data_IF_533437405041
#
_entry.id   IF_533437405041
#
_cell.length_a   1.000
_cell.length_b   1.000
_cell.length_c   1.000
_cell.angle_alpha   90.00
_cell.angle_beta   90.00
_cell.angle_gamma   90.00
#
_symmetry.space_group_name_H-M   'P 1'
#
loop_
_entity.id
_entity.type
_entity.pdbx_description
1 polymer ?
#
# COMPACT_ATOMS: atom_id res chain seq x y z
N UNK A 1 20.97 -6.03 2.40
CA UNK A 1 21.42 -5.40 1.68
C UNK A 1 20.18 -4.25 2.12
N UNK A 2 19.44 -4.53 1.60
CA UNK A 2 18.13 -3.64 1.59
C UNK A 2 17.85 -3.27 3.37
N UNK A 3 18.09 -3.69 4.23
CA UNK A 3 17.83 -3.70 5.72
C UNK A 3 19.12 -2.69 6.42
N UNK A 4 20.41 -2.97 5.43
CA UNK A 4 21.33 -2.65 6.05
C UNK A 4 21.17 -0.76 5.65
N UNK A 5 21.07 -0.50 4.38
CA UNK A 5 20.38 0.64 3.89
C UNK A 5 19.19 1.51 4.78
N UNK A 6 18.39 0.91 5.34
CA UNK A 6 17.10 1.21 5.81
C UNK A 6 17.55 2.59 6.74
N UNK A 7 18.54 2.53 7.86
CA UNK A 7 18.87 3.56 8.87
C UNK A 7 19.61 4.32 8.10
N UNK A 8 20.50 4.47 7.29
CA UNK A 8 20.78 5.78 6.29
C UNK A 8 19.92 6.44 5.70
N UNK A 9 18.95 5.97 4.80
CA UNK A 9 17.97 6.45 4.36
C UNK A 9 16.81 7.30 5.72
N UNK A 10 16.72 6.50 6.71
CA UNK A 10 16.02 7.71 7.32
C UNK A 10 16.65 8.38 8.30
N UNK A 11 18.21 8.39 8.08
CA UNK A 11 18.90 9.62 8.95
C UNK A 11 18.96 10.73 7.66
N UNK A 12 19.10 10.35 6.11
CA UNK A 12 18.75 11.57 5.27
C UNK A 12 17.64 11.98 5.54
N UNK A 13 16.05 11.69 5.70
CA UNK A 13 14.99 12.13 6.05
C UNK A 13 15.00 12.85 7.10
N UNK A 14 15.74 12.30 8.56
CA UNK A 14 15.75 13.40 9.42
C UNK A 14 16.53 14.53 9.47
N UNK A 15 17.44 14.55 9.08
CA UNK A 15 18.55 15.35 8.77
C UNK A 15 18.11 16.48 7.44
N UNK A 16 16.53 16.33 7.07
CA UNK A 16 16.20 17.09 5.82
C UNK A 16 16.51 17.01 4.72
N UNK A 17 17.69 16.07 4.66
CA UNK A 17 18.20 15.81 3.20
C UNK A 17 17.07 15.15 1.80
N UNK A 18 16.22 15.89 1.57
CA UNK A 18 15.14 14.82 1.13
C UNK A 18 15.38 14.52 0.27
N UNK A 19 16.09 16.20 -0.63
CA UNK A 19 16.67 15.51 -2.34
C UNK A 19 17.92 14.69 -2.05
N UNK A 20 18.31 14.45 -1.41
CA UNK A 20 19.59 13.62 -1.35
C UNK A 20 18.93 11.56 -1.30
N UNK A 21 18.42 11.74 -0.81
CA UNK A 21 17.46 10.69 -0.15
C UNK A 21 16.64 10.43 -2.03
N UNK A 22 15.97 11.26 -2.14
CA UNK A 22 15.41 11.16 -3.24
C UNK A 22 16.53 10.87 -4.57
N UNK A 23 17.26 11.34 -5.10
CA UNK A 23 18.08 11.15 -5.78
C UNK A 23 18.88 9.85 -5.37
N UNK A 24 18.71 9.12 -4.12
CA UNK A 24 19.04 7.85 -4.10
C UNK A 24 18.57 6.72 -4.66
N UNK A 25 16.79 7.25 -4.31
CA UNK A 25 16.10 6.01 -4.52
C UNK A 25 15.57 5.86 -5.52
N UNK A 26 15.54 7.13 -6.21
CA UNK A 26 15.70 6.66 -8.20
C UNK A 26 16.59 6.21 -8.78
N UNK A 27 17.75 6.47 -7.97
CA UNK A 27 19.13 5.87 -8.63
C UNK A 27 19.09 4.26 -8.23
N UNK A 28 18.30 3.75 -7.35
CA UNK A 28 18.19 2.45 -6.89
C UNK A 28 17.23 1.99 -8.02
N UNK A 29 16.35 2.81 -8.25
CA UNK A 29 14.72 2.15 -9.03
C UNK A 29 15.59 2.14 -10.24
N UNK A 30 16.32 3.23 -10.88
CA UNK A 30 16.83 3.28 -12.55
C UNK A 30 17.23 2.04 -12.56
N UNK A 31 18.43 1.91 -11.60
CA UNK A 31 19.38 0.50 -11.97
C UNK A 31 18.68 -0.48 -12.16
N UNK A 32 17.71 -0.95 -11.18
CA UNK A 32 16.49 -2.05 -11.00
C UNK A 32 16.40 -1.99 -12.13
N UNK A 33 15.83 -1.30 -13.09
CA UNK A 33 14.95 -1.37 -14.09
C UNK A 33 15.79 -1.66 -15.04
N UNK A 34 16.81 -1.11 -15.05
CA UNK A 34 18.03 -1.19 -16.11
C UNK A 34 18.26 -2.26 -16.65
N UNK A 35 18.54 -2.89 -15.30
CA UNK A 35 18.98 -4.36 -15.54
C UNK A 35 18.00 -5.65 -15.75
N UNK A 36 16.73 -5.27 -14.45
CA UNK A 36 15.59 -6.06 -15.65
C UNK A 36 15.25 -5.99 -17.29
N UNK A 37 15.43 -4.69 -17.83
CA UNK A 37 15.02 -4.80 -19.06
C UNK A 37 16.38 -4.89 -20.10
N UNK A 38 17.37 -4.89 -19.62
CA UNK A 38 18.87 -5.80 -19.70
C UNK A 38 18.71 -7.38 -20.12
N UNK A 39 18.36 -8.21 -18.91
CA UNK A 39 18.09 -8.94 -18.80
C UNK A 39 17.01 -10.32 -19.32
N UNK A 40 16.12 -9.44 -18.72
CA UNK A 40 14.64 -9.72 -19.71
C UNK A 40 14.60 -9.39 -21.31
N UNK A 41 14.82 -8.44 -21.81
CA UNK A 41 14.20 -8.23 -23.05
C UNK A 41 15.65 -8.23 -24.10
N UNK A 42 16.66 -7.56 -23.29
CA UNK A 42 18.13 -7.53 -24.47
C UNK A 42 18.79 -8.94 -24.50
N UNK A 43 19.07 -9.28 -23.14
CA UNK A 43 19.34 -10.80 -23.27
C UNK A 43 18.96 -11.92 -24.52
N UNK A 44 17.48 -12.33 -23.96
CA UNK A 44 16.56 -12.86 -25.24
C UNK A 44 16.83 -12.66 -26.75
N UNK A 45 17.13 -11.49 -27.17
CA UNK A 45 17.08 -10.29 -28.22
C UNK A 45 18.68 -10.74 -28.69
N UNK A 46 19.43 -11.35 -27.81
CA UNK A 46 20.97 -11.19 -28.49
C UNK A 46 21.33 -13.07 -28.68
N UNK A 47 20.43 -13.63 -28.26
CA UNK A 47 20.59 -15.09 -27.58
C UNK A 47 19.82 -15.88 -29.14
N UNK A 48 18.94 -15.04 -29.79
CA UNK A 48 18.04 -15.07 -31.04
C UNK A 48 18.83 -14.71 -32.23
N UNK A 49 20.03 -13.84 -31.93
CA UNK A 49 21.11 -13.66 -33.05
C UNK A 49 22.47 -14.14 -32.64
N UNK A 50 22.33 -15.53 -31.80
CA UNK A 50 23.29 -16.39 -32.05
C UNK A 50 24.26 -16.16 -30.98
N UNK A 51 24.35 -14.91 -30.72
CA UNK A 51 25.69 -14.51 -29.35
C UNK A 51 25.29 -15.04 -27.63
N UNK A 52 25.77 -15.83 -27.46
CA UNK A 52 25.96 -16.51 -25.84
C UNK A 52 26.55 -15.44 -25.14
N UNK A 53 26.27 -15.10 -23.91
CA UNK A 53 27.30 -14.11 -23.02
C UNK A 53 27.43 -15.49 -21.82
N UNK A 54 28.57 -15.32 -21.01
CA UNK A 54 29.17 -16.45 -19.66
C UNK A 54 27.83 -16.03 -19.13
N UNK A 55 26.99 -15.12 -18.76
CA UNK A 55 26.39 -14.18 -17.25
C UNK A 55 24.84 -15.09 -18.34
N UNK A 56 24.50 -15.40 -19.39
CA UNK A 56 23.35 -16.19 -19.37
C UNK A 56 23.13 -17.87 -19.63
N UNK A 57 24.23 -18.44 -19.22
CA UNK A 57 24.54 -19.56 -19.11
C UNK A 57 24.59 -19.90 -17.32
N UNK A 58 25.50 -18.46 -16.58
CA UNK A 58 25.02 -19.20 -15.24
C UNK A 58 23.27 -19.26 -14.75
N UNK A 59 22.43 -18.47 -15.03
CA UNK A 59 21.06 -18.11 -14.75
C UNK A 59 19.99 -19.49 -16.12
N UNK A 60 19.71 -20.33 -15.15
CA UNK A 60 18.85 -21.11 -15.87
C UNK A 60 17.05 -20.69 -16.07
N UNK A 61 16.74 -19.80 -15.14
CA UNK A 61 15.42 -19.28 -14.90
C UNK A 61 15.57 -18.04 -15.40
N UNK A 62 14.76 -17.24 -16.00
CA UNK A 62 14.02 -16.34 -16.04
C UNK A 62 14.07 -15.08 -14.87
N UNK A 63 13.16 -16.10 -13.76
CA UNK A 63 12.95 -15.21 -12.75
C UNK A 63 14.37 -14.87 -12.15
N UNK A 64 15.06 -15.67 -11.77
CA UNK A 64 16.27 -15.20 -11.62
C UNK A 64 16.74 -14.14 -11.74
N UNK A 65 17.09 -13.70 -12.74
CA UNK A 65 17.11 -12.45 -13.29
C UNK A 65 16.83 -11.22 -12.80
N UNK A 66 15.44 -11.78 -12.06
CA UNK A 66 14.90 -10.23 -11.42
C UNK A 66 15.49 -10.19 -10.27
N UNK A 67 15.78 -11.33 -9.34
CA UNK A 67 16.00 -11.15 -8.09
C UNK A 67 17.84 -10.63 -8.32
N UNK A 68 18.50 -11.22 -9.27
CA UNK A 68 19.57 -10.55 -9.29
C UNK A 68 20.01 -8.83 -10.00
N UNK A 69 19.32 -8.20 -10.52
CA UNK A 69 19.02 -6.99 -10.88
C UNK A 69 18.79 -6.49 -9.70
N UNK A 70 17.53 -6.88 -8.76
CA UNK A 70 17.42 -6.46 -7.44
C UNK A 70 18.62 -6.08 -6.40
N UNK A 71 19.37 -7.97 -6.55
CA UNK A 71 20.78 -8.09 -5.87
C UNK A 71 21.82 -6.25 -6.27
N UNK A 72 22.29 -6.53 -7.66
CA UNK A 72 22.97 -5.43 -7.74
C UNK A 72 22.42 -4.26 -7.41
N UNK A 73 20.99 -3.85 -7.54
CA UNK A 73 20.94 -2.56 -7.58
C UNK A 73 21.02 -2.11 -5.69
N UNK A 74 20.70 -2.85 -5.08
CA UNK A 74 20.96 -2.91 -3.07
C UNK A 74 22.25 -2.81 -3.00
N UNK A 75 22.94 -3.54 -4.14
CA UNK A 75 24.65 -3.49 -3.04
C UNK A 75 25.20 -2.42 -3.85
N UNK A 76 24.81 -1.68 -4.98
CA UNK A 76 25.36 -0.45 -5.49
C UNK A 76 24.92 0.75 -4.20
N UNK A 77 23.75 0.82 -4.04
CA UNK A 77 23.35 1.66 -2.59
C UNK A 77 23.53 1.20 -1.68
N UNK A 78 24.37 0.07 -1.38
CA UNK A 78 24.95 0.39 -0.25
C UNK A 78 26.26 0.65 -0.04
N UNK A 79 27.09 0.28 -1.43
CA UNK A 79 28.46 0.96 -1.35
C UNK A 79 28.73 2.23 -1.31
N UNK A 80 27.30 2.98 -2.22
CA UNK A 80 27.28 3.83 -2.06
C UNK A 80 27.21 5.31 -1.20
N UNK A 81 26.89 4.39 0.00
CA UNK A 81 26.25 4.44 1.56
C UNK A 81 27.08 4.43 2.49
N UNK A 82 28.27 3.84 1.98
CA UNK A 82 29.73 2.80 2.57
C UNK A 82 30.05 4.13 3.74
N UNK A 83 30.42 5.13 2.69
CA UNK A 83 31.08 6.55 3.69
C UNK A 83 30.14 6.95 4.71
N UNK A 84 29.07 6.75 4.89
CA UNK A 84 28.41 7.20 6.11
C UNK A 84 28.75 6.52 7.25
N UNK A 85 28.66 5.11 7.27
CA UNK A 85 29.13 4.14 8.08
C UNK A 85 30.61 4.34 8.48
N UNK A 86 31.47 4.75 7.33
CA UNK A 86 32.55 4.81 7.73
C UNK A 86 32.94 5.99 8.82
N UNK A 87 32.25 6.93 9.07
CA UNK A 87 32.28 8.44 9.46
C UNK A 87 31.47 8.12 10.84
N UNK A 88 30.40 7.27 11.48
CA UNK A 88 29.80 6.89 12.29
C UNK A 88 30.76 6.56 13.57
N UNK A 89 31.53 5.47 13.34
CA UNK A 89 32.00 4.50 13.71
C UNK A 89 31.54 3.48 14.21
N UNK A 90 31.94 2.29 15.43
CA UNK A 90 31.01 0.97 15.70
C UNK A 90 31.20 1.57 17.15
N UNK A 91 29.83 1.76 17.68
CA UNK A 91 29.85 1.65 19.44
C UNK A 91 28.73 0.72 19.42
N UNK A 92 28.95 0.24 20.91
CA UNK A 92 27.83 -1.11 20.83
C UNK A 92 27.50 -0.38 22.35
N UNK A 93 26.27 0.05 22.85
CA UNK A 93 25.40 0.46 24.02
C UNK A 93 24.85 -0.80 23.96
N UNK A 94 24.21 -1.36 25.05
CA UNK A 94 23.35 -2.12 25.38
C UNK A 94 22.22 -1.47 25.92
N UNK A 95 22.39 -0.53 26.33
CA UNK A 95 21.01 -0.03 26.85
C UNK A 95 20.03 0.50 25.94
N UNK A 96 20.96 1.43 25.13
CA UNK A 96 20.59 2.06 23.88
C UNK A 96 19.67 1.03 22.97
N UNK A 97 20.14 -0.40 22.40
CA UNK A 97 20.10 -1.55 21.96
C UNK A 97 18.72 -2.26 22.78
N UNK A 98 18.47 -2.27 23.92
CA UNK A 98 17.55 -2.88 24.46
C UNK A 98 16.47 -1.83 24.09
N UNK A 99 16.46 -0.55 24.37
CA UNK A 99 15.17 0.49 24.07
C UNK A 99 14.93 0.23 22.46
N UNK A 100 15.79 0.50 21.68
CA UNK A 100 15.66 0.21 20.18
C UNK A 100 14.66 -1.02 20.22
N UNK A 101 14.89 -2.52 20.26
CA UNK A 101 14.96 -3.31 20.61
C UNK A 101 12.81 -3.32 20.86
N UNK A 102 12.70 -2.53 21.98
CA UNK A 102 11.28 -3.04 22.58
C UNK A 102 10.37 -2.00 21.74
N UNK A 103 11.02 -1.10 21.34
CA UNK A 103 10.22 -0.25 19.78
C UNK A 103 10.21 -0.45 19.22
N UNK A 104 11.08 -2.00 18.32
CA UNK A 104 11.35 -2.28 16.92
C UNK A 104 10.46 -3.66 16.85
N UNK A 105 10.56 -4.44 18.00
CA UNK A 105 9.91 -5.79 17.97
C UNK A 105 8.28 -5.58 17.65
N UNK A 106 7.30 -4.81 18.65
CA UNK A 106 6.14 -4.41 18.40
C UNK A 106 6.17 -4.23 17.07
N UNK A 107 6.56 -3.35 15.91
CA UNK A 107 6.27 -2.95 14.94
C UNK A 107 7.13 -4.11 13.57
N UNK A 108 8.20 -5.01 14.12
CA UNK A 108 8.48 -6.43 13.36
C UNK A 108 7.12 -7.43 13.40
N UNK A 109 6.13 -7.47 14.74
CA UNK A 109 5.00 -8.21 14.72
C UNK A 109 4.62 -7.88 14.34
N UNK A 110 3.77 -6.28 13.83
CA UNK A 110 2.94 -5.87 13.41
C UNK A 110 2.83 -6.25 11.50
N UNK A 111 4.41 -5.94 11.14
CA UNK A 111 5.00 -5.75 9.94
C UNK A 111 4.45 -7.60 9.36
N UNK A 112 5.12 -8.24 10.15
CA UNK A 112 5.06 -9.79 9.67
C UNK A 112 3.24 -10.53 9.72
N UNK A 113 2.45 -9.34 10.22
CA UNK A 113 0.95 -9.82 10.43
C UNK A 113 0.42 -9.43 9.04
N UNK A 114 0.77 -7.53 8.83
CA UNK A 114 0.72 -7.51 7.83
C UNK A 114 1.11 -7.59 6.59
N UNK A 115 2.04 -8.46 6.51
CA UNK A 115 2.37 -9.37 4.99
C UNK A 115 1.85 -10.47 5.40
N UNK A 116 1.02 -11.09 6.00
CA UNK A 116 0.45 -11.69 6.03
C UNK A 116 -0.95 -11.49 5.36
N UNK A 117 -1.77 -10.92 5.50
CA UNK A 117 -2.81 -9.78 5.31
C UNK A 117 -2.80 -9.56 4.24
N UNK A 118 -1.47 -8.96 3.48
CA UNK A 118 -0.75 -8.74 2.03
C UNK A 118 -0.85 -9.93 1.26
N UNK A 119 -0.50 -11.05 1.39
CA UNK A 119 0.18 -11.95 0.85
C UNK A 119 -1.00 -13.53 1.03
N UNK A 120 -1.50 -13.52 1.88
CA UNK A 120 -2.23 -15.02 2.37
C UNK A 120 -3.55 -15.54 1.65
N UNK A 121 -4.12 -14.20 0.74
CA UNK A 121 -5.47 -14.07 -0.09
C UNK A 121 -4.96 -15.65 -1.39
N UNK A 122 -3.41 -14.96 -1.74
CA UNK A 122 -3.15 -15.85 -3.48
C UNK A 122 -2.50 -17.61 -2.10
N UNK A 123 -2.35 -17.24 -1.43
CA UNK A 123 -1.87 -18.59 -0.78
C UNK A 123 -3.38 -19.45 -0.48
N UNK A 124 -4.32 -19.03 -0.27
CA UNK A 124 -5.66 -19.56 0.22
C UNK A 124 -6.54 -20.14 -0.93
N UNK A 125 -5.76 -19.09 -2.05
CA UNK A 125 -6.61 -19.33 -2.91
C UNK A 125 -6.43 -20.80 -3.46
N UNK A 126 -4.95 -20.93 -3.96
CA UNK A 126 -4.06 -21.78 -3.84
C UNK A 126 -4.81 -22.89 -3.34
N UNK A 127 -4.47 -22.73 -2.60
CA UNK A 127 -5.08 -23.98 -1.51
C UNK A 127 -6.36 -24.76 -1.15
N UNK A 128 -7.05 -23.92 -2.00
CA UNK A 128 -8.73 -23.91 -1.68
C UNK A 128 -9.56 -24.27 -3.11
N UNK A 129 -8.59 -24.00 -4.49
CA UNK A 129 -9.28 -24.83 -5.58
C UNK A 129 -8.30 -25.52 -6.12
N UNK A 130 -9.26 -26.69 -6.32
CA UNK A 130 -8.49 -28.08 -7.45
C UNK A 130 -7.30 -27.10 -7.98
N UNK A 131 -6.37 -28.05 -7.86
CA UNK A 131 -5.00 -27.91 -8.35
C UNK A 131 -4.41 -27.67 -9.48
N UNK A 132 -6.04 -28.38 -10.86
CA UNK A 132 -5.72 -28.13 -12.03
C UNK A 132 -6.09 -26.66 -12.49
N UNK A 133 -6.89 -25.61 -11.96
CA UNK A 133 -7.33 -24.72 -11.95
C UNK A 133 -6.61 -23.17 -10.67
N UNK A 134 -5.84 -23.62 -9.63
CA UNK A 134 -5.60 -23.37 -8.95
C UNK A 134 -4.52 -22.01 -9.23
N UNK A 135 -3.56 -21.83 -9.90
CA UNK A 135 -2.64 -21.44 -10.63
C UNK A 135 -3.28 -20.19 -11.55
N UNK A 136 -4.29 -20.54 -12.39
CA UNK A 136 -4.93 -19.68 -13.50
C UNK A 136 -5.99 -18.34 -12.38
N UNK A 137 -6.24 -19.30 -11.51
CA UNK A 137 -7.17 -18.55 -10.55
C UNK A 137 -6.20 -17.37 -9.61
N UNK A 138 -5.19 -17.67 -9.47
CA UNK A 138 -4.09 -16.78 -8.48
C UNK A 138 -3.68 -15.96 -9.70
N UNK A 139 -3.40 -16.08 -11.34
CA UNK A 139 -2.93 -15.24 -11.89
C UNK A 139 -4.00 -14.15 -11.98
N UNK A 140 -5.58 -14.66 -12.12
CA UNK A 140 -6.20 -13.51 -12.75
C UNK A 140 -6.83 -13.19 -11.20
N UNK A 141 -7.02 -13.15 -9.84
CA UNK A 141 -6.85 -12.02 -8.94
C UNK A 141 -5.50 -11.92 -9.10
N UNK A 142 -4.05 -11.93 -8.94
CA UNK A 142 -3.56 -10.91 -9.16
C UNK A 142 -2.85 -10.06 -10.06
N UNK A 143 -3.29 -10.39 -10.94
CA UNK A 143 -3.53 -9.66 -12.14
C UNK A 143 -4.57 -8.41 -12.30
N UNK A 144 -5.77 -8.70 -11.50
CA UNK A 144 -6.70 -7.98 -11.29
C UNK A 144 -6.33 -6.99 -10.00
N UNK A 145 -5.79 -7.30 -8.77
CA UNK A 145 -5.18 -6.73 -7.71
C UNK A 145 -4.28 -6.04 -7.84
N UNK A 146 -3.97 -5.67 -9.44
CA UNK A 146 -2.58 -4.57 -9.72
C UNK A 146 -3.30 -3.35 -9.95
N UNK A 147 -4.72 -3.49 -9.98
CA UNK A 147 -5.67 -2.27 -10.16
C UNK A 147 -5.72 -1.49 -8.89
N UNK A 148 -5.33 -1.78 -7.83
CA UNK A 148 -5.24 -1.33 -6.53
C UNK A 148 -4.35 -0.65 -6.17
N UNK A 149 -2.99 -0.73 -7.15
CA UNK A 149 -1.84 -0.27 -7.03
C UNK A 149 -1.94 1.65 -7.00
N UNK A 150 -3.02 1.95 -7.67
CA UNK A 150 -3.18 3.73 -7.84
C UNK A 150 -3.94 3.99 -6.33
N UNK A 151 -4.29 3.62 -5.62
CA UNK A 151 -4.86 3.34 -4.12
C UNK A 151 -3.60 3.09 -3.40
N UNK A 152 -2.83 1.98 -3.51
CA UNK A 152 -1.62 1.81 -2.62
C UNK A 152 -0.54 3.28 -3.06
N UNK A 153 -0.15 3.75 -4.61
CA UNK A 153 0.54 4.66 -4.30
C UNK A 153 0.45 5.87 -4.16
N UNK A 154 -1.31 6.17 -3.94
CA UNK A 154 -1.15 7.47 -2.88
C UNK A 154 -0.84 7.32 -1.66
N UNK A 155 -1.30 6.23 -1.14
CA UNK A 155 -1.11 5.77 0.14
C UNK A 155 0.16 5.87 0.78
N UNK A 156 0.92 5.60 0.06
CA UNK A 156 2.61 5.08 0.48
C UNK A 156 3.05 6.84 0.88
N UNK A 157 2.40 7.73 -0.63
CA UNK A 157 3.08 8.67 -0.63
C UNK A 157 2.31 9.92 0.52
N UNK A 158 1.28 9.77 0.81
CA UNK A 158 0.82 9.91 2.06
C UNK A 158 1.48 9.89 3.10
N UNK A 159 1.63 8.54 3.51
CA UNK A 159 2.28 7.78 4.42
C UNK A 159 3.71 8.43 5.10
N UNK A 160 4.10 8.65 3.57
CA UNK A 160 5.75 9.60 3.86
C UNK A 160 5.60 11.17 4.22
N UNK A 161 4.49 11.22 3.46
CA UNK A 161 4.59 13.15 4.11
C UNK A 161 3.45 13.53 5.71
N UNK A 162 2.93 12.49 5.96
CA UNK A 162 1.75 12.86 7.09
C UNK A 162 2.75 12.03 8.63
N UNK A 163 3.54 10.67 8.34
CA UNK A 163 4.01 10.16 9.51
C UNK A 163 4.92 11.62 9.94
N UNK A 164 6.26 11.99 9.57
CA UNK A 164 6.91 13.58 10.08
C UNK A 164 6.43 14.63 10.58
N UNK A 165 4.98 14.79 10.06
CA UNK A 165 3.99 16.04 10.18
C UNK A 165 3.12 15.61 11.33
N UNK A 166 3.38 14.01 11.74
CA UNK A 166 2.41 14.29 13.18
C UNK A 166 3.32 14.09 13.84
N UNK A 167 4.75 13.45 13.61
CA UNK A 167 5.30 13.43 14.94
C UNK A 167 5.89 15.37 15.47
N UNK A 168 6.01 15.96 14.68
CA UNK A 168 6.67 17.50 14.46
C UNK A 168 5.49 18.44 14.87
N UNK A 169 4.14 18.00 15.22
CA UNK A 169 3.11 18.51 15.94
C UNK A 169 2.20 18.01 16.61
N UNK A 170 3.02 16.71 17.52
CA UNK A 170 2.75 16.21 18.80
C UNK A 170 2.52 16.71 19.86
N UNK A 171 3.77 17.65 19.94
CA UNK A 171 3.29 18.61 21.24
C UNK A 171 2.70 20.05 20.70
N UNK A 172 2.35 19.87 19.87
CA UNK A 172 1.12 21.49 20.22
C UNK A 172 -0.40 20.80 20.51
N UNK A 173 -0.51 21.61 21.30
CA UNK A 173 -2.25 21.71 21.91
C UNK A 173 -3.28 21.42 20.85
N UNK A 174 -3.11 22.11 19.53
CA UNK A 174 -4.21 21.93 18.94
C UNK A 174 -3.88 20.70 17.47
N UNK A 175 -2.76 19.47 18.02
CA UNK A 175 -2.86 18.38 17.45
C UNK A 175 -3.79 17.45 16.83
N UNK A 176 -4.90 17.32 17.84
CA UNK A 176 -5.83 16.46 17.92
C UNK A 176 -6.82 17.01 16.30
N UNK A 177 -7.33 18.41 16.39
CA UNK A 177 -7.74 19.29 15.87
C UNK A 177 -6.95 19.04 14.07
N UNK A 178 -5.72 19.09 13.76
CA UNK A 178 -4.87 19.37 12.68
C UNK A 178 -4.79 17.66 12.10
N UNK A 179 -4.84 16.45 13.30
CA UNK A 179 -5.29 15.23 12.56
C UNK A 179 -6.06 15.18 12.02
N UNK A 180 -7.28 15.38 12.89
CA UNK A 180 -8.58 15.30 12.52
C UNK A 180 -9.18 15.57 10.99
N UNK A 181 -8.65 16.82 10.64
CA UNK A 181 -8.40 17.91 8.83
C UNK A 181 -7.51 16.71 8.07
N UNK A 182 -6.40 16.17 8.39
CA UNK A 182 -5.42 15.46 7.63
C UNK A 182 -6.09 14.60 7.38
N UNK A 183 -7.07 13.39 8.09
CA UNK A 183 -8.09 12.27 8.09
C UNK A 183 -9.27 12.73 6.58
N UNK A 184 -9.49 14.04 7.06
CA UNK A 184 -10.64 14.54 6.42
C UNK A 184 -10.14 14.45 4.79
N UNK A 185 -9.23 15.34 4.48
CA UNK A 185 -8.10 15.32 3.43
C UNK A 185 -8.33 14.11 2.72
N UNK A 186 -7.67 13.04 3.25
CA UNK A 186 -6.97 11.69 3.20
C UNK A 186 -8.81 11.11 2.47
N UNK A 187 -9.58 11.07 3.53
CA UNK A 187 -10.93 10.57 2.75
C UNK A 187 -11.26 10.66 1.72
N UNK A 188 -11.50 12.21 1.61
CA UNK A 188 -12.11 12.88 0.54
C UNK A 188 -10.93 12.24 -1.02
N UNK A 189 -9.94 12.24 -1.14
CA UNK A 189 -8.89 11.79 -2.00
C UNK A 189 -9.21 10.43 -2.09
N UNK A 190 -9.18 9.93 -1.29
CA UNK A 190 -9.25 8.31 -1.57
C UNK A 190 -10.13 7.77 -2.20
N UNK A 191 -11.27 8.55 -1.85
CA UNK A 191 -12.74 8.72 -2.08
C UNK A 191 -12.80 8.54 -3.64
N UNK A 192 -12.23 9.79 -4.21
CA UNK A 192 -11.79 9.80 -5.21
C UNK A 192 -11.32 9.36 -5.99
N UNK A 193 -10.21 8.70 -5.95
CA UNK A 193 -9.61 7.98 -5.97
C UNK A 193 -10.12 6.27 -6.82
N UNK A 194 -10.70 6.03 -5.56
CA UNK A 194 -11.90 5.09 -5.67
C UNK A 194 -12.94 5.07 -6.76
N UNK A 195 -13.36 6.02 -6.97
CA UNK A 195 -14.34 6.55 -7.60
C UNK A 195 -13.60 6.68 -9.12
N UNK A 196 -12.64 7.56 -9.36
CA UNK A 196 -12.22 7.34 -10.55
C UNK A 196 -11.67 6.37 -11.40
N UNK A 197 -10.97 5.12 -10.58
CA UNK A 197 -10.48 4.00 -10.79
C UNK A 197 -11.66 2.91 -11.50
N UNK A 198 -12.68 3.15 -10.58
CA UNK A 198 -14.07 2.18 -10.66
C UNK A 198 -14.70 2.51 -12.32
N UNK A 199 -14.13 3.92 -12.01
CA UNK A 199 -15.43 4.46 -13.67
C UNK A 199 -14.06 4.30 -14.61
N UNK A 200 -12.76 4.51 -14.66
CA UNK A 200 -11.83 4.37 -15.82
C UNK A 200 -11.66 3.06 -15.96
N UNK A 201 -11.76 2.11 -15.39
CA UNK A 201 -11.28 1.04 -15.52
C UNK A 201 -11.17 0.38 -16.75
N UNK A 202 -11.87 0.64 -17.30
CA UNK A 202 -12.50 -0.22 -18.92
C UNK A 202 -10.88 0.78 -19.89
N UNK A 203 -10.55 1.57 -19.35
CA UNK A 203 -9.05 2.24 -19.76
C UNK A 203 -7.76 1.29 -19.37
N UNK A 204 -7.74 1.50 -17.90
CA UNK A 204 -6.67 1.06 -16.49
C UNK A 204 -6.77 -0.68 -17.29
N UNK A 205 -7.31 -1.27 -17.55
CA UNK A 205 -6.74 -3.01 -17.98
C UNK A 205 -6.29 -3.15 -19.07
N UNK A 206 -6.48 -1.86 -20.22
CA UNK A 206 -5.80 -2.15 -21.07
C UNK A 206 -4.06 -1.96 -21.12
N UNK A 207 -4.38 -1.06 -20.20
CA UNK A 207 -2.68 -0.75 -19.60
C UNK A 207 -2.16 -1.59 -18.90
N UNK A 208 -2.55 -2.27 -18.15
CA UNK A 208 -2.51 -3.08 -16.57
C UNK A 208 -2.65 -4.59 -16.92
N UNK A 209 -3.17 -5.27 -17.50
CA UNK A 209 -3.95 -6.68 -17.69
C UNK A 209 -3.81 -6.52 -19.08
N UNK A 210 -2.53 -6.91 -19.44
CA UNK A 210 -2.21 -7.21 -20.91
C UNK A 210 -3.34 -8.58 -21.45
N UNK A 211 -3.34 -9.91 -20.52
CA UNK A 211 -4.17 -11.03 -20.72
C UNK A 211 -5.42 -10.58 -21.08
N UNK A 212 -6.32 -10.67 -21.87
CA UNK A 212 -7.84 -10.57 -21.37
C UNK A 212 -8.86 -11.51 -21.04
N UNK A 213 -8.24 -12.63 -20.74
CA UNK A 213 -8.56 -13.41 -20.02
C UNK A 213 -8.65 -13.75 -18.25
N UNK A 214 -8.26 -12.63 -17.50
CA UNK A 214 -8.19 -12.46 -16.90
C UNK A 214 -9.28 -10.97 -16.59
N UNK A 215 -9.72 -10.24 -17.48
CA UNK A 215 -10.95 -9.48 -17.36
C UNK A 215 -12.28 -10.05 -16.57
N UNK A 216 -12.48 -11.11 -16.91
CA UNK A 216 -13.16 -11.82 -15.84
C UNK A 216 -13.38 -11.32 -14.51
N UNK A 217 -11.91 -11.22 -14.07
CA UNK A 217 -11.60 -10.95 -12.78
C UNK A 217 -11.90 -9.68 -11.99
N UNK A 218 -12.14 -8.71 -12.71
CA UNK A 218 -11.96 -7.05 -12.61
C UNK A 218 -13.30 -7.06 -11.67
N UNK A 219 -14.09 -8.13 -11.89
CA UNK A 219 -15.29 -7.46 -10.56
C UNK A 219 -14.73 -7.71 -9.07
N UNK A 220 -13.35 -8.06 -8.93
CA UNK A 220 -12.71 -8.00 -7.46
C UNK A 220 -12.34 -6.17 -7.41
N UNK A 221 -11.95 -5.36 -7.91
CA UNK A 221 -11.42 -4.61 -8.39
C UNK A 221 -12.15 -3.16 -6.81
N UNK A 222 -13.29 -3.38 -6.99
CA UNK A 222 -14.20 -2.28 -6.46
C UNK A 222 -13.84 -2.75 -4.92
N UNK A 223 -13.66 -3.84 -4.60
CA UNK A 223 -13.62 -4.43 -3.03
C UNK A 223 -12.14 -4.20 -2.65
N UNK A 224 -11.44 -4.75 -3.90
CA UNK A 224 -9.60 -4.20 -3.76
C UNK A 224 -9.16 -2.55 -3.05
N UNK A 225 -9.95 -1.86 -3.83
CA UNK A 225 -10.13 -0.37 -3.93
C UNK A 225 -10.27 0.12 -2.52
N UNK A 226 -11.46 -0.63 -2.34
CA UNK A 226 -12.64 -0.43 -0.48
C UNK A 226 -11.34 -0.84 0.53
N UNK A 227 -11.22 -1.97 0.36
CA UNK A 227 -10.06 -2.31 1.01
C UNK A 227 -8.50 -1.54 1.38
N UNK A 228 -7.95 -1.12 0.77
CA UNK A 228 -6.58 -0.33 0.19
C UNK A 228 -7.32 1.02 0.85
N UNK A 229 -8.43 1.64 0.46
CA UNK A 229 -8.95 2.49 1.55
C UNK A 229 -8.85 2.67 2.75
N UNK A 230 -9.59 1.44 3.42
CA UNK A 230 -9.34 1.12 4.66
C UNK A 230 -8.27 1.31 5.53
N UNK A 231 -7.39 0.68 4.51
CA UNK A 231 -6.08 0.46 5.18
C UNK A 231 -5.21 2.11 5.50
N UNK A 232 -5.40 2.27 4.50
CA UNK A 232 -5.13 3.70 4.45
C UNK A 232 -5.68 4.80 5.55
N UNK A 233 -7.17 4.81 5.85
CA UNK A 233 -7.90 5.10 7.12
C UNK A 233 -7.21 4.49 8.02
N UNK A 234 -6.98 3.34 8.13
CA UNK A 234 -6.04 3.10 9.07
C UNK A 234 -4.51 3.44 9.62
N UNK A 235 -3.92 3.90 8.50
CA UNK A 235 -3.19 4.66 9.03
C UNK A 235 -3.27 6.02 9.54
N UNK A 236 -4.07 6.42 9.11
CA UNK A 236 -4.44 7.72 9.29
C UNK A 236 -4.66 7.50 10.90
N UNK A 237 -5.50 6.57 11.10
CA UNK A 237 -6.34 6.74 12.71
C UNK A 237 -5.41 5.64 13.66
N UNK A 238 -4.23 5.29 13.15
CA UNK A 238 -3.09 4.87 13.78
C UNK A 238 -1.93 6.00 14.71
N UNK A 239 -2.00 7.20 14.29
CA UNK A 239 -1.61 8.24 14.99
C UNK A 239 -1.31 8.16 16.07
N UNK A 240 -2.47 7.76 16.87
CA UNK A 240 -2.35 8.23 18.40
C UNK A 240 -1.88 7.34 19.14
N UNK A 241 -1.95 5.81 18.74
CA UNK A 241 -0.50 5.11 19.74
C UNK A 241 0.97 5.27 19.01
N UNK A 242 1.24 6.05 17.81
CA UNK A 242 2.78 6.30 17.05
C UNK A 242 2.89 7.32 18.19
N UNK A 243 2.23 8.67 18.45
CA UNK A 243 2.56 10.06 19.00
C UNK A 243 2.66 9.60 20.75
N UNK A 244 2.23 8.83 20.99
CA UNK A 244 1.53 8.41 22.31
C UNK A 244 2.82 6.83 23.25
N UNK A 245 3.95 6.98 21.75
CA UNK A 245 5.09 5.56 21.82
C UNK A 245 4.19 4.22 22.53
N UNK A 246 2.35 4.19 22.40
CA UNK A 246 1.97 3.06 22.36
C UNK A 246 1.90 1.77 21.10
N UNK A 247 3.08 1.87 20.57
CA UNK A 247 3.29 0.86 19.44
C UNK A 247 2.34 -0.52 19.06
N UNK A 248 2.41 -0.87 20.79
CA UNK A 248 1.86 -2.69 21.35
C UNK A 248 0.57 -2.58 20.56
N UNK A 249 -0.22 -1.89 20.02
CA UNK A 249 -1.75 -1.14 20.29
C UNK A 249 -1.57 -1.42 18.30
N UNK A 250 -0.53 -1.37 17.37
CA UNK A 250 -0.32 -1.60 15.96
C UNK A 250 -0.28 -3.08 16.04
N UNK A 251 0.27 -3.75 16.71
CA UNK A 251 0.95 -4.95 16.75
C UNK A 251 -0.41 -5.75 17.04
N UNK A 252 -1.00 -5.75 17.98
CA UNK A 252 -2.82 -5.95 18.55
C UNK A 252 -3.25 -5.88 17.54
N UNK A 253 -3.71 -4.93 16.92
CA UNK A 253 -4.66 -4.54 15.91
C UNK A 253 -4.45 -5.46 14.58
N UNK A 254 -3.01 -5.44 14.08
CA UNK A 254 -2.45 -6.11 12.69
C UNK A 254 -2.68 -7.62 12.98
N UNK A 255 -2.23 -7.94 14.16
CA UNK A 255 -2.94 -9.49 14.52
C UNK A 255 -3.99 -10.11 14.56
N UNK A 256 -4.87 -9.01 15.00
CA UNK A 256 -6.63 -9.22 14.86
C UNK A 256 -7.10 -9.17 13.31
N UNK A 257 -5.98 -8.26 12.65
CA UNK A 257 -6.72 -8.06 11.00
C UNK A 257 -6.00 -9.02 10.75
N UNK A 258 -4.93 -10.04 10.69
CA UNK A 258 -3.97 -11.02 10.52
C UNK A 258 -5.67 -12.28 10.69
N UNK A 259 -5.80 -12.51 12.04
CA UNK A 259 -7.24 -13.56 12.36
C UNK A 259 -8.14 -13.40 11.28
N UNK A 260 -8.65 -12.21 11.22
CA UNK A 260 -9.79 -11.53 10.30
C UNK A 260 -9.32 -12.28 8.96
N UNK A 261 -8.47 -11.78 8.48
CA UNK A 261 -7.86 -12.45 6.83
C UNK A 261 -8.01 -14.10 7.18
N UNK A 262 -7.25 -15.00 7.88
CA UNK A 262 -7.78 -16.19 8.27
C UNK A 262 -9.08 -16.98 7.93
N UNK A 263 -9.51 -16.46 8.79
CA UNK A 263 -10.58 -17.00 9.01
C UNK A 263 -12.00 -16.92 7.87
N UNK A 264 -11.71 -15.39 7.25
CA UNK A 264 -12.61 -14.77 6.45
C UNK A 264 -12.26 -15.47 4.97
N UNK A 265 -11.22 -15.48 4.45
CA UNK A 265 -10.69 -16.47 3.56
C UNK A 265 -10.98 -17.77 3.28
N UNK A 266 -10.88 -18.50 4.40
CA UNK A 266 -11.23 -20.16 4.84
C UNK A 266 -12.90 -20.01 4.80
N UNK A 267 -13.69 -19.08 5.14
CA UNK A 267 -15.39 -19.05 4.80
C UNK A 267 -15.90 -18.46 3.89
N UNK A 268 -14.88 -17.69 2.87
CA UNK A 268 -15.68 -17.09 2.00
C UNK A 268 -14.98 -17.37 0.67
N UNK A 269 -13.60 -17.84 0.69
CA UNK A 269 -13.05 -18.70 -0.82
C UNK A 269 -14.31 -19.58 -1.07
N UNK A 270 -14.69 -20.55 0.06
CA UNK A 270 -15.45 -21.82 -1.00
C UNK A 270 -16.50 -21.18 -0.99
N UNK A 271 -17.53 -20.49 -0.94
CA UNK A 271 -18.46 -19.59 -0.76
C UNK A 271 -18.90 -19.08 -2.37
N UNK A 272 -18.08 -18.12 -2.36
CA UNK A 272 -17.84 -17.22 -3.60
C UNK A 272 -16.51 -17.10 -4.35
N UNK A 273 -15.61 -18.07 -4.34
CA UNK A 273 -14.51 -17.96 -5.10
C UNK A 273 -13.42 -17.14 -5.07
N UNK A 274 -12.66 -16.94 -5.46
CA UNK A 274 -11.55 -15.45 -5.71
C UNK A 274 -11.88 -13.96 -5.46
N UNK A 275 -13.65 -14.11 -5.55
CA UNK A 275 -14.29 -13.22 -4.84
C UNK A 275 -14.55 -12.89 -3.53
N UNK A 276 -14.63 -13.79 -2.94
CA UNK A 276 -14.14 -14.18 -1.55
C UNK A 276 -13.17 -13.37 -0.81
N UNK A 277 -12.03 -13.87 -1.18
CA UNK A 277 -10.75 -12.92 -0.83
C UNK A 277 -10.60 -11.49 -1.06
N UNK A 278 -11.14 -10.85 -1.95
CA UNK A 278 -11.00 -9.53 -2.03
C UNK A 278 -12.28 -9.12 -0.85
N UNK A 279 -13.23 -9.66 -0.71
CA UNK A 279 -14.45 -9.62 0.48
C UNK A 279 -13.35 -9.74 2.22
N UNK A 280 -12.40 -10.77 1.87
CA UNK A 280 -11.96 -10.85 3.21
C UNK A 280 -11.01 -9.89 3.39
N UNK A 281 -10.32 -9.75 2.35
CA UNK A 281 -9.43 -8.57 2.66
C UNK A 281 -9.88 -7.05 2.81
N UNK A 282 -11.30 -7.09 2.54
CA UNK A 282 -11.85 -5.60 2.87
C UNK A 282 -12.70 -5.83 4.46
N UNK A 283 -12.71 -7.08 4.59
CA UNK A 283 -13.08 -7.17 6.01
C UNK A 283 -11.71 -7.09 7.13
N UNK A 284 -11.06 -7.62 6.84
CA UNK A 284 -9.62 -7.33 7.40
C UNK A 284 -8.92 -5.78 7.68
N UNK A 285 -9.23 -5.20 6.40
CA UNK A 285 -8.75 -3.85 6.59
C UNK A 285 -9.41 -2.68 7.48
N UNK A 286 -10.78 -3.29 7.26
CA UNK A 286 -12.17 -2.31 7.73
C UNK A 286 -11.84 -2.38 8.84
N UNK A 287 -12.10 -3.88 9.37
CA UNK A 287 -11.82 -4.46 10.87
C UNK A 287 -10.74 -3.79 11.43
N UNK A 288 -9.38 -3.85 10.77
CA UNK A 288 -8.35 -2.51 11.66
C UNK A 288 -8.58 -1.52 11.75
N UNK A 289 -9.45 -1.07 10.75
CA UNK A 289 -9.32 0.68 10.68
C UNK A 289 -10.99 0.58 12.08
N UNK A 290 -11.60 0.03 12.11
CA UNK A 290 -12.61 0.28 12.93
C UNK A 290 -11.97 -0.15 14.62
N UNK A 291 -11.66 -0.87 14.91
CA UNK A 291 -10.53 -1.10 15.85
C UNK A 291 -9.12 -0.19 16.32
N UNK A 292 -8.40 0.26 15.06
CA UNK A 292 -8.08 1.62 15.91
C UNK A 292 -8.56 2.98 15.82
N UNK A 293 -9.79 3.22 15.62
CA UNK A 293 -10.67 4.10 15.75
C UNK A 293 -11.19 4.03 16.91
N UNK A 294 -11.90 2.94 17.41
CA UNK A 294 -12.44 2.70 18.74
C UNK A 294 -11.92 2.71 19.47
N UNK A 295 -10.49 1.91 19.73
CA UNK A 295 -9.40 1.83 20.76
C UNK A 295 -8.77 3.60 20.87
N UNK A 296 -9.09 4.14 19.45
CA UNK A 296 -7.78 5.46 19.77
C UNK A 296 -9.22 6.76 20.40
N UNK A 297 -10.37 7.00 19.80
CA UNK A 297 -11.18 7.81 20.87
C UNK A 297 -11.49 7.61 22.40
N UNK A 298 -11.27 5.99 22.77
CA UNK A 298 -11.07 5.97 24.15
C UNK A 298 -9.91 6.63 24.32
N UNK A 299 -8.81 6.67 24.23
CA UNK A 299 -7.32 6.16 24.44
C UNK A 299 -6.52 8.03 24.46
N UNK A 300 -6.86 8.53 23.29
CA UNK A 300 -7.09 9.63 22.45
C UNK A 300 -7.51 10.07 21.83
N UNK A 301 -8.60 11.20 22.12
CA UNK A 301 -9.57 11.17 21.32
C UNK A 301 -9.43 12.39 20.41
N UNK A 302 -9.51 11.81 18.93
CA UNK A 302 -9.94 13.09 18.35
C UNK A 302 -10.57 13.39 17.39
N UNK A 303 -11.30 14.79 17.79
CA UNK A 303 -12.69 15.42 17.01
C UNK A 303 -12.56 15.22 15.38
N UNK A 304 -12.77 14.00 15.16
CA UNK A 304 -13.07 13.59 13.82
C UNK A 304 -14.31 14.17 12.86
N UNK A 305 -14.62 15.10 12.34
CA UNK A 305 -15.67 15.35 11.56
C UNK A 305 -16.56 14.48 10.48
N UNK A 306 -17.29 13.26 11.19
CA UNK A 306 -17.30 11.93 11.06
C UNK A 306 -18.67 12.33 9.97
N UNK A 307 -19.67 13.21 9.83
CA UNK A 307 -20.63 13.63 9.02
C UNK A 307 -19.58 14.02 7.54
N UNK A 308 -18.53 14.48 7.85
CA UNK A 308 -18.18 14.83 6.22
C UNK A 308 -17.48 13.38 6.12
N UNK A 309 -16.94 13.19 6.57
CA UNK A 309 -16.14 11.98 6.32
C UNK A 309 -16.73 10.77 5.88
N UNK A 310 -17.93 10.82 6.42
CA UNK A 310 -18.89 9.30 6.18
C UNK A 310 -19.58 9.50 4.97
N UNK A 311 -19.80 11.10 4.90
CA UNK A 311 -20.79 11.07 3.67
C UNK A 311 -19.86 11.10 2.32
N UNK A 312 -18.79 11.18 2.21
CA UNK A 312 -17.63 11.26 1.36
C UNK A 312 -17.38 9.86 0.72
N UNK A 313 -17.07 9.53 1.93
CA UNK A 313 -16.93 7.53 2.00
C UNK A 313 -18.12 7.26 1.53
N UNK A 314 -19.17 7.00 1.84
CA UNK A 314 -20.58 6.54 1.16
C UNK A 314 -20.94 7.00 -0.10
N UNK A 315 -20.68 8.44 -0.34
CA UNK A 315 -20.91 8.45 -1.94
C UNK A 315 -19.64 8.55 -2.87
N UNK A 316 -18.76 7.83 -2.80
CA UNK A 316 -17.24 7.60 -3.68
C UNK A 316 -17.54 5.85 -3.64
N UNK A 317 -18.09 5.51 -2.11
CA UNK A 317 -18.42 3.73 -2.37
C UNK A 317 -19.52 3.52 -3.29
N UNK A 318 -20.80 3.89 -3.01
CA UNK A 318 -22.18 3.96 -3.64
C UNK A 318 -21.93 4.06 -4.66
N UNK A 319 -21.40 5.41 -5.38
CA UNK A 319 -21.32 5.58 -7.14
C UNK A 319 -20.18 5.01 -7.37
N UNK A 320 -19.29 4.28 -6.89
CA UNK A 320 -18.48 3.11 -7.27
C UNK A 320 -19.08 2.19 -7.36
N UNK A 321 -19.89 1.05 -6.98
CA UNK A 321 -20.38 0.04 -6.68
C UNK A 321 -21.75 0.24 -7.53
N UNK A 322 -22.39 1.28 -7.18
CA UNK A 322 -23.87 1.24 -8.53
C UNK A 322 -22.81 1.55 -10.12
N UNK A 323 -22.15 1.90 -10.33
CA UNK A 323 -21.49 2.25 -11.73
C UNK A 323 -21.36 0.95 -11.54
N UNK A 324 -20.00 0.02 -11.33
CA UNK A 324 -19.38 -1.26 -11.94
C UNK A 324 -21.04 -2.37 -11.69
N UNK A 325 -21.83 -2.60 -10.78
CA UNK A 325 -22.84 -3.70 -10.56
C UNK A 325 -23.56 -3.72 -10.82
N UNK A 326 -24.50 -2.04 -11.27
CA UNK A 326 -25.86 -2.17 -11.80
C UNK A 326 -26.00 -1.32 -12.37
N UNK A 327 -24.87 -0.24 -12.88
CA UNK A 327 -24.98 0.49 -14.68
C UNK A 327 -24.66 0.03 -15.49
N UNK A 328 -24.56 -0.17 -16.96
CA UNK A 328 -24.41 -0.67 -17.87
C UNK A 328 -22.51 0.08 -18.36
N UNK A 329 -22.10 0.86 -17.30
CA UNK A 329 -20.66 1.16 -17.15
C UNK A 329 -20.80 2.40 -18.31
N UNK A 330 -21.72 3.12 -18.67
CA UNK A 330 -21.41 4.17 -19.46
C UNK A 330 -20.55 5.24 -19.29
N UNK A 331 -19.77 5.83 -19.89
CA UNK A 331 -18.70 6.29 -19.44
C UNK A 331 -19.20 7.94 -19.36
N UNK A 332 -20.20 8.43 -20.26
CA UNK A 332 -20.83 9.81 -20.08
C UNK A 332 -21.59 9.91 -18.37
N UNK A 333 -21.85 8.73 -17.84
CA UNK A 333 -22.50 8.45 -17.03
C UNK A 333 -21.51 9.05 -15.63
N UNK A 334 -20.21 7.59 -15.72
CA UNK A 334 -19.23 7.67 -15.17
C UNK A 334 -18.55 8.99 -14.56
N UNK A 335 -18.34 9.96 -16.29
CA UNK A 335 -16.86 11.02 -16.13
C UNK A 335 -18.41 12.12 -15.20
N UNK A 336 -19.22 12.19 -15.41
CA UNK A 336 -20.49 13.07 -14.74
C UNK A 336 -20.54 13.08 -13.49
N UNK A 337 -20.37 11.90 -12.51
CA UNK A 337 -20.22 11.44 -11.55
C UNK A 337 -18.88 11.67 -10.63
N UNK A 338 -17.83 11.49 -11.85
CA UNK A 338 -16.65 11.92 -11.07
C UNK A 338 -16.02 13.24 -10.81
N UNK A 339 -16.71 13.83 -11.90
CA UNK A 339 -17.11 15.84 -11.91
C UNK A 339 -17.76 15.64 -10.95
N UNK A 340 -19.02 15.40 -10.72
CA UNK A 340 -19.85 15.89 -9.25
C UNK A 340 -19.45 16.13 -8.48
N UNK A 341 -18.37 14.64 -7.84
CA UNK A 341 -17.54 14.47 -6.68
C UNK A 341 -16.49 15.21 -6.83
N UNK A 342 -15.60 15.30 -7.53
CA UNK A 342 -14.80 16.65 -7.50
C UNK A 342 -15.10 18.13 -7.17
N UNK A 343 -16.34 18.51 -7.81
CA UNK A 343 -16.72 19.74 -7.13
C UNK A 343 -17.42 19.45 -5.89
N UNK A 344 -17.53 18.74 -5.33
CA UNK A 344 -18.30 18.54 -3.84
C UNK A 344 -17.16 18.60 -3.26
N UNK A 345 -16.24 18.00 -3.53
CA UNK A 345 -14.80 17.89 -2.79
C UNK A 345 -13.93 19.01 -2.81
N UNK A 346 -14.15 19.83 -3.72
CA UNK A 346 -13.70 21.44 -4.02
C UNK A 346 -14.21 22.36 -2.99
N UNK A 347 -15.64 22.07 -3.20
CA UNK A 347 -16.76 23.10 -2.40
C UNK A 347 -16.69 22.68 -0.45
N UNK A 348 -16.26 21.31 -0.28
CA UNK A 348 -16.06 21.18 1.02
C UNK A 348 -14.69 21.46 1.44
N UNK A 349 -13.63 21.52 0.57
CA UNK A 349 -11.80 21.70 0.99
C UNK A 349 -11.98 23.68 1.30
N UNK A 350 -12.86 23.94 0.58
CA UNK A 350 -12.33 26.03 0.50
C UNK A 350 -13.37 25.88 1.57
N UNK A 351 -14.70 25.01 2.67
CA UNK A 351 -15.37 26.00 3.33
C UNK A 351 -14.21 25.39 4.91
N UNK A 352 -13.66 24.13 4.55
CA UNK A 352 -12.72 23.87 5.65
C UNK A 352 -11.84 24.85 5.64
N UNK A 353 -11.54 25.63 4.69
CA UNK A 353 -10.00 26.47 4.35
C UNK A 353 -10.14 28.17 5.08
N UNK A 354 -11.85 28.58 5.15
CA UNK A 354 -12.33 29.74 5.29
C UNK A 354 -12.90 29.80 6.93
N UNK A 355 -12.72 28.76 7.37
CA UNK A 355 -13.25 28.50 9.23
C UNK A 355 -12.48 28.46 9.73
N UNK A 356 -11.12 28.93 9.56
CA UNK A 356 -9.64 29.27 10.04
C UNK A 356 -9.80 31.09 10.25
#
# INVERSE_FOLDING_TARGET
MDTLVAIPFAWYRYSGQSLHYAFIKIGNVTVNLGLNLLFLLYFPFLENKGYRLPLMELVSDKTQYIFLANLIASLLTFIYMLPLYKRIGFLWDIALWKRLFQYAFPVLIAGIAFSINEAFDRVFIRMLYPASLADAVVGLYAGCYKMGVFMTLFITAYKLGVEPFFFSNAADKNAPQTYAKVTEYFSIFAGGILLFVCVYIDLFKWLLIPNRAYWEGLKIVPFVLMANLCLGLYHSLSVWYKVTDRTHWGAIISLIGGGITIVANLSLIPLWGYMGAAVATFLAYGGMMLLSLWIGQRKYPIPYPWQRIGSFLLLSTGLSLAYFYIGDRNLFVGSTAVVGYAFLAYKSVKRVKNEK
#
